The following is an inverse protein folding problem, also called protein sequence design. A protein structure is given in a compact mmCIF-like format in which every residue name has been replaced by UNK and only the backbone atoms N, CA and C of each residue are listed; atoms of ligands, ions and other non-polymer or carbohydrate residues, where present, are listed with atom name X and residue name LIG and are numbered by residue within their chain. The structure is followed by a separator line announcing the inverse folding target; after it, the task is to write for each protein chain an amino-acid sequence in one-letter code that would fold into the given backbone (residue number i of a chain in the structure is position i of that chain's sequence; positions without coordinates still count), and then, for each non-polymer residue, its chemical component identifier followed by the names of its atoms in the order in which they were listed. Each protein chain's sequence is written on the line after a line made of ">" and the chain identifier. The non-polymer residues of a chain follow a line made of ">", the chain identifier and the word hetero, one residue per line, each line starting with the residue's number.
data_IF_110698508064
#
_entry.id   IF_110698508064
#
_cell.length_a   1.000
_cell.length_b   1.000
_cell.length_c   1.000
_cell.angle_alpha   90.00
_cell.angle_beta   90.00
_cell.angle_gamma   90.00
#
_symmetry.space_group_name_H-M   'P 1'
#
loop_
_entity.id
_entity.type
_entity.pdbx_description
1 polymer ?
#
# COMPACT_ATOMS: atom_id res chain seq x y z
N UNK A 1 21.02 1.20 11.52
CA UNK A 1 20.82 2.64 12.05
C UNK A 1 20.15 2.52 12.76
N UNK A 2 19.98 2.21 13.67
CA UNK A 2 19.28 2.29 15.08
C UNK A 2 20.74 2.21 16.23
N UNK A 3 22.13 2.08 15.78
CA UNK A 3 23.14 2.49 16.70
C UNK A 3 23.33 3.55 17.45
N UNK A 4 22.61 4.66 16.68
CA UNK A 4 23.35 6.24 17.70
C UNK A 4 21.76 7.17 17.82
N UNK A 5 21.02 6.17 18.13
CA UNK A 5 19.25 6.68 18.46
C UNK A 5 19.13 6.15 20.06
N UNK A 6 17.82 7.34 20.50
CA UNK A 6 17.77 6.70 22.09
C UNK A 6 16.67 6.46 21.66
N UNK A 7 16.24 4.93 22.08
CA UNK A 7 14.75 4.53 22.02
C UNK A 7 14.12 4.42 23.27
N UNK A 8 12.82 4.52 23.37
CA UNK A 8 12.70 4.12 24.91
C UNK A 8 12.12 2.91 24.66
N UNK A 9 11.30 2.18 26.09
CA UNK A 9 10.63 0.75 25.98
C UNK A 9 9.78 0.16 25.14
N UNK A 10 8.80 1.39 24.54
CA UNK A 10 7.91 0.89 23.79
C UNK A 10 8.30 0.66 22.48
N UNK A 11 9.41 0.21 22.07
CA UNK A 11 10.38 0.16 20.88
C UNK A 11 10.29 -1.37 20.06
N UNK A 12 10.36 -1.85 19.79
CA UNK A 12 10.33 -3.09 18.97
C UNK A 12 11.25 -3.42 17.76
N UNK A 13 12.09 -3.13 17.47
CA UNK A 13 12.96 -3.37 16.18
C UNK A 13 12.19 -4.17 15.38
N UNK A 14 12.03 -5.68 16.01
CA UNK A 14 11.43 -6.42 14.99
C UNK A 14 10.43 -6.25 14.93
N UNK A 15 8.98 -5.63 15.51
CA UNK A 15 7.81 -5.31 14.53
C UNK A 15 8.13 -4.20 13.91
N UNK A 16 9.02 -3.38 13.87
CA UNK A 16 9.48 -2.27 13.17
C UNK A 16 9.48 -2.82 11.66
N UNK A 17 10.54 -3.99 11.38
CA UNK A 17 11.22 -4.51 10.36
C UNK A 17 9.60 -5.67 9.62
N UNK A 18 8.87 -5.86 10.36
CA UNK A 18 7.66 -6.87 10.27
C UNK A 18 7.27 -6.04 9.56
N UNK A 19 6.71 -4.26 9.64
CA UNK A 19 5.73 -3.08 9.42
C UNK A 19 6.18 -2.30 8.08
N UNK A 20 8.14 -2.58 7.60
CA UNK A 20 8.77 -2.40 6.91
C UNK A 20 8.92 -2.79 5.37
N UNK A 21 8.09 -4.29 5.05
CA UNK A 21 8.20 -4.74 3.85
C UNK A 21 9.06 -4.04 2.47
N UNK A 22 10.22 -4.44 1.69
CA UNK A 22 10.57 -3.88 0.49
C UNK A 22 11.59 -2.65 0.85
N UNK A 23 11.29 -2.13 2.38
CA UNK A 23 12.51 -0.85 2.85
C UNK A 23 14.02 -1.41 2.33
N UNK A 24 14.51 -0.65 1.78
CA UNK A 24 15.90 -0.45 1.51
C UNK A 24 16.36 -0.06 3.06
N UNK A 25 17.74 -0.08 2.98
CA UNK A 25 18.66 0.46 4.39
C UNK A 25 18.13 2.10 4.18
N UNK A 26 18.43 2.15 3.20
CA UNK A 26 18.34 3.93 2.71
C UNK A 26 16.99 4.24 3.56
N UNK A 27 15.80 3.79 3.14
CA UNK A 27 14.53 3.95 3.63
C UNK A 27 14.24 3.93 5.33
N UNK A 28 15.01 2.62 5.98
CA UNK A 28 14.85 2.45 7.53
C UNK A 28 15.31 3.74 8.31
N UNK A 29 16.80 4.38 7.29
CA UNK A 29 17.73 5.00 7.86
C UNK A 29 16.18 6.35 7.78
N UNK A 30 15.80 6.98 6.80
CA UNK A 30 15.30 7.58 6.42
C UNK A 30 14.28 7.19 7.91
N UNK A 31 13.14 6.46 7.92
CA UNK A 31 12.71 6.44 8.51
C UNK A 31 12.57 6.82 10.04
N UNK A 32 13.76 6.11 10.65
CA UNK A 32 14.82 6.40 11.53
C UNK A 32 14.78 7.93 12.22
N UNK A 33 15.67 8.51 11.16
CA UNK A 33 15.38 9.73 11.37
C UNK A 33 14.52 10.32 11.42
N UNK A 34 13.30 10.56 10.71
CA UNK A 34 12.26 11.36 10.66
C UNK A 34 11.24 11.20 12.16
N UNK A 35 11.49 9.72 12.77
CA UNK A 35 11.10 9.40 14.16
C UNK A 35 11.65 9.98 14.78
N UNK A 36 13.55 10.29 15.34
CA UNK A 36 13.58 10.79 15.77
C UNK A 36 13.68 12.74 15.62
N UNK A 37 13.17 12.99 14.37
CA UNK A 37 12.99 14.58 14.38
C UNK A 37 11.57 14.77 14.62
N UNK A 38 10.53 13.84 15.24
CA UNK A 38 9.34 13.71 15.57
C UNK A 38 9.13 13.95 17.05
N UNK A 39 10.12 12.63 17.60
CA UNK A 39 10.63 12.94 19.04
C UNK A 39 10.95 14.12 19.42
N UNK A 40 11.70 14.69 19.04
CA UNK A 40 12.18 16.09 19.12
C UNK A 40 11.13 17.68 19.12
N UNK A 41 10.45 17.02 17.72
CA UNK A 41 9.38 18.31 18.02
C UNK A 41 8.13 18.55 19.08
N UNK A 42 7.88 17.11 19.34
CA UNK A 42 7.23 16.25 20.80
C UNK A 42 7.72 16.86 21.79
N UNK A 43 8.76 17.34 22.14
CA UNK A 43 10.03 17.91 23.61
C UNK A 43 10.12 16.09 23.97
N UNK A 44 10.31 15.11 23.26
CA UNK A 44 10.96 13.76 23.44
C UNK A 44 12.07 13.79 23.76
N UNK A 45 12.80 13.05 24.79
CA UNK A 45 14.33 12.43 24.78
C UNK A 45 14.59 11.50 24.38
N UNK A 46 13.84 10.78 24.02
CA UNK A 46 14.07 9.01 23.18
C UNK A 46 12.94 8.78 22.41
N UNK A 47 13.11 8.30 21.23
CA UNK A 47 11.72 7.64 20.20
C UNK A 47 11.16 6.62 20.61
N UNK A 48 9.61 6.85 20.58
CA UNK A 48 9.00 6.08 21.22
C UNK A 48 8.33 5.55 19.95
N UNK A 49 7.61 4.63 20.32
CA UNK A 49 6.60 3.79 18.73
C UNK A 49 5.81 4.43 18.04
N UNK A 50 4.88 5.57 18.52
CA UNK A 50 4.10 6.47 17.75
C UNK A 50 5.03 7.36 17.25
N UNK A 51 6.13 7.64 17.62
CA UNK A 51 6.78 8.24 16.70
C UNK A 51 7.65 7.89 15.45
N UNK A 52 7.74 6.30 15.40
CA UNK A 52 8.22 5.46 14.47
C UNK A 52 6.69 5.23 13.50
N UNK A 53 5.83 5.38 14.18
CA UNK A 53 4.28 4.70 13.18
C UNK A 53 4.11 6.24 12.60
N UNK A 54 4.41 7.36 12.95
CA UNK A 54 4.38 8.34 12.63
C UNK A 54 5.54 8.61 11.14
N UNK A 55 6.31 8.42 11.36
CA UNK A 55 7.98 8.39 11.00
C UNK A 55 7.43 7.50 9.82
N UNK A 56 6.61 6.33 9.64
CA UNK A 56 6.79 5.09 8.56
C UNK A 56 5.35 5.50 7.97
N UNK A 57 4.82 6.69 8.47
CA UNK A 57 3.19 7.12 7.32
C UNK A 57 3.91 7.89 6.79
N UNK A 58 4.60 8.72 7.12
CA UNK A 58 5.13 9.85 6.52
C UNK A 58 6.45 9.81 5.28
N UNK A 59 6.98 8.36 5.60
CA UNK A 59 8.02 8.08 4.66
C UNK A 59 6.76 7.28 3.39
N UNK A 60 6.03 6.30 3.73
CA UNK A 60 5.40 5.43 2.72
C UNK A 60 4.46 6.79 2.19
N UNK A 61 3.29 8.01 2.93
CA UNK A 61 2.43 8.62 2.02
C UNK A 61 2.82 9.65 2.09
N UNK A 62 4.18 10.26 2.55
CA UNK A 62 3.61 11.37 2.84
C UNK A 62 3.27 12.26 4.21
N UNK A 63 3.80 13.21 4.59
CA UNK A 63 3.30 14.30 6.00
C UNK A 63 1.74 14.49 5.79
N UNK A 64 1.26 14.60 6.80
CA UNK A 64 -0.25 14.50 7.21
C UNK A 64 -0.66 15.71 6.75
N UNK A 65 -1.86 15.70 6.29
CA UNK A 65 -2.08 17.27 5.86
C UNK A 65 -3.22 18.48 6.83
N UNK A 66 -2.56 18.57 7.46
CA UNK A 66 -3.49 19.18 8.79
C UNK A 66 -3.72 20.58 8.48
N UNK A 67 -4.01 21.30 7.46
CA UNK A 67 -4.30 22.21 7.14
C UNK A 67 -5.92 22.20 6.21
N UNK A 68 -5.53 20.90 5.58
CA UNK A 68 -6.74 20.69 4.50
C UNK A 68 -8.36 20.24 5.53
N UNK A 69 -9.27 21.84 5.51
CA UNK A 69 -10.38 20.90 6.12
C UNK A 69 -10.98 19.85 4.91
N UNK A 70 -11.70 19.02 6.10
CA UNK A 70 -12.37 17.86 5.10
C UNK A 70 -13.78 17.70 5.50
N UNK A 71 -14.60 17.50 4.93
CA UNK A 71 -15.85 18.15 5.36
C UNK A 71 -16.10 16.39 5.97
N UNK A 72 -17.66 16.58 6.88
CA UNK A 72 -18.01 15.03 7.16
C UNK A 72 -18.32 14.47 6.20
N UNK A 73 -19.22 15.23 4.95
CA UNK A 73 -19.94 13.65 4.17
C UNK A 73 -17.80 13.45 3.17
N UNK A 74 -16.88 14.26 3.10
CA UNK A 74 -16.08 13.32 2.47
C UNK A 74 -15.07 12.39 3.67
N UNK A 75 -15.31 12.53 4.89
CA UNK A 75 -14.90 11.90 5.87
C UNK A 75 -15.53 10.93 6.23
N UNK A 76 -16.70 10.54 5.80
CA UNK A 76 -17.74 9.62 5.81
C UNK A 76 -17.12 8.69 4.86
N UNK A 77 -17.30 9.47 3.37
CA UNK A 77 -17.26 8.80 1.95
C UNK A 77 -15.51 8.00 2.18
N UNK A 78 -14.63 8.69 2.43
CA UNK A 78 -13.06 7.90 2.93
C UNK A 78 -13.27 6.65 3.93
N UNK A 79 -14.09 7.20 5.20
CA UNK A 79 -14.59 6.10 5.90
C UNK A 79 -14.63 4.68 5.58
N UNK A 80 -16.08 4.73 4.97
CA UNK A 80 -16.65 3.61 4.07
C UNK A 80 -15.72 3.14 2.97
N UNK A 81 -14.79 3.83 2.22
CA UNK A 81 -14.04 3.12 1.27
C UNK A 81 -12.81 2.73 1.84
N UNK A 82 -12.16 3.19 2.64
CA UNK A 82 -10.85 2.56 3.44
C UNK A 82 -11.60 1.11 4.29
N UNK A 83 -12.56 1.38 4.62
CA UNK A 83 -13.33 0.04 5.61
C UNK A 83 -13.40 -0.81 4.35
N UNK A 84 -14.00 -1.11 3.41
CA UNK A 84 -14.11 -1.46 2.26
C UNK A 84 -13.13 -2.44 2.24
N UNK A 85 -12.26 -2.03 2.16
CA UNK A 85 -10.69 -2.51 1.53
C UNK A 85 -9.97 -3.72 3.06
N UNK A 86 -10.30 -3.43 4.18
CA UNK A 86 -10.02 -3.93 5.68
C UNK A 86 -11.17 -5.00 5.63
N UNK A 87 -12.40 -4.70 5.88
CA UNK A 87 -13.05 -5.85 5.84
C UNK A 87 -13.00 -7.01 4.87
N UNK A 88 -13.03 -6.60 3.25
CA UNK A 88 -12.26 -7.83 2.65
C UNK A 88 -10.81 -8.17 2.73
N UNK A 89 -9.82 -7.37 3.48
CA UNK A 89 -8.94 -7.80 3.91
C UNK A 89 -8.60 -8.93 5.43
N UNK A 90 -9.74 -9.09 5.97
CA UNK A 90 -9.44 -9.36 7.36
C UNK A 90 -10.86 -10.68 6.75
N UNK A 91 -11.40 -10.96 5.49
CA UNK A 91 -12.20 -12.11 5.62
C UNK A 91 -11.95 -13.09 4.64
N UNK A 92 -10.53 -12.63 3.47
CA UNK A 92 -9.93 -13.52 2.45
C UNK A 92 -8.67 -14.17 3.35
N UNK A 93 -8.94 -15.05 3.36
CA UNK A 93 -8.05 -16.25 4.08
C UNK A 93 -6.47 -16.06 3.25
N UNK A 94 -6.28 -15.82 2.61
CA UNK A 94 -5.01 -15.88 1.61
C UNK A 94 -4.77 -14.51 1.06
N UNK A 95 -5.54 -13.28 2.06
CA UNK A 95 -4.96 -12.17 2.11
C UNK A 95 -3.67 -11.21 2.74
N UNK A 96 -3.52 -10.14 2.21
CA UNK A 96 -2.78 -9.78 3.19
C UNK A 96 -3.36 -9.13 4.55
N UNK A 97 -3.12 -9.21 5.84
CA UNK A 97 -3.54 -8.59 6.90
C UNK A 97 -3.20 -7.15 7.21
N UNK A 98 -5.00 -6.76 7.87
CA UNK A 98 -4.99 -5.60 8.18
C UNK A 98 -3.69 -4.66 8.95
N UNK A 99 -3.17 -4.23 8.76
CA UNK A 99 -3.02 -3.77 9.99
C UNK A 99 -2.66 -2.60 10.53
N UNK A 100 -3.07 -1.24 9.36
CA UNK A 100 -3.61 0.10 10.14
C UNK A 100 -4.92 0.41 8.93
N UNK A 101 -5.63 1.53 9.46
CA UNK A 101 -6.69 2.06 8.52
C UNK A 101 -7.17 3.39 9.04
N UNK A 102 -6.94 4.34 7.80
CA UNK A 102 -6.75 5.62 8.46
C UNK A 102 -7.39 6.55 7.35
N UNK A 103 -8.40 7.66 7.81
CA UNK A 103 -8.76 8.60 7.34
C UNK A 103 -7.80 10.17 7.41
N UNK A 104 -7.05 10.03 8.25
CA UNK A 104 -5.94 11.19 8.03
C UNK A 104 -5.02 11.49 6.11
N UNK A 105 -5.54 12.90 5.67
CA UNK A 105 -5.22 12.67 4.02
C UNK A 105 -3.71 12.62 4.40
N UNK A 106 -3.02 12.24 3.31
CA UNK A 106 -1.54 12.50 2.91
C UNK A 106 -1.13 12.40 1.60
N UNK A 107 -0.23 13.52 1.27
CA UNK A 107 -0.07 13.39 -0.05
C UNK A 107 -0.99 13.51 -1.02
N UNK A 108 -1.95 12.57 -1.85
CA UNK A 108 -2.59 12.73 -2.88
C UNK A 108 -4.14 12.16 -2.37
N UNK A 109 -3.37 11.04 -1.29
CA UNK A 109 -4.64 10.23 -0.73
C UNK A 109 -5.56 10.88 0.30
N UNK A 110 -6.81 10.65 0.56
CA UNK A 110 -7.60 11.08 1.70
C UNK A 110 -7.55 10.05 2.68
N UNK A 111 -7.38 9.16 2.88
CA UNK A 111 -6.92 8.02 3.84
C UNK A 111 -5.87 6.39 3.04
N UNK A 112 -5.93 5.76 3.78
CA UNK A 112 -5.61 4.83 3.28
C UNK A 112 -5.53 3.35 4.27
N UNK A 113 -5.67 2.11 3.66
CA UNK A 113 -5.44 1.00 4.32
C UNK A 113 -4.42 0.42 3.98
N UNK A 114 -3.38 0.40 5.35
CA UNK A 114 -2.05 -0.34 5.32
C UNK A 114 -2.50 -1.84 5.36
N UNK A 115 -1.71 -2.78 4.53
CA UNK A 115 -1.86 -3.74 4.53
C UNK A 115 -0.63 -4.45 4.61
N UNK A 116 -0.04 -5.80 5.38
CA UNK A 116 1.14 -6.62 5.50
C UNK A 116 0.93 -8.05 5.33
N UNK A 117 2.25 -8.34 4.48
CA UNK A 117 2.64 -9.73 4.03
C UNK A 117 2.03 -10.58 5.63
N UNK A 118 1.15 -11.89 5.55
CA UNK A 118 1.28 -12.89 6.38
C UNK A 118 2.80 -13.32 6.97
N UNK A 119 3.23 -13.95 5.72
CA UNK A 119 4.66 -14.36 6.03
C UNK A 119 5.53 -13.96 4.96
N UNK A 120 6.90 -13.97 5.35
CA UNK A 120 7.97 -13.57 4.74
C UNK A 120 7.73 -14.68 3.20
N UNK A 121 7.43 -14.44 1.94
CA UNK A 121 7.32 -15.00 0.73
C UNK A 121 8.11 -14.53 0.16
N UNK A 122 8.92 -15.45 -0.73
CA UNK A 122 10.08 -15.21 -1.67
C UNK A 122 9.62 -14.18 -3.46
N UNK A 123 8.27 -14.00 -3.14
CA UNK A 123 7.90 -12.97 -4.10
C UNK A 123 6.89 -13.83 -5.31
N UNK A 124 6.81 -15.35 -4.79
CA UNK A 124 6.11 -16.09 -5.90
C UNK A 124 4.76 -15.98 -5.48
N UNK A 125 3.75 -15.45 -6.41
CA UNK A 125 2.16 -15.39 -5.92
C UNK A 125 1.57 -16.74 -7.00
N UNK A 126 0.17 -17.20 -6.28
CA UNK A 126 -0.49 -18.00 -6.53
C UNK A 126 -1.46 -17.34 -7.37
N UNK A 127 -2.11 -18.04 -8.03
CA UNK A 127 -3.35 -16.91 -8.75
C UNK A 127 -4.73 -16.99 -7.91
N UNK A 128 -4.57 -17.68 -6.92
CA UNK A 128 -5.64 -16.80 -5.92
C UNK A 128 -5.39 -16.19 -4.99
N UNK A 129 -3.96 -16.23 -5.13
CA UNK A 129 -3.25 -14.84 -3.87
C UNK A 129 -3.74 -13.23 -4.55
N UNK A 130 -3.71 -13.42 -6.32
CA UNK A 130 -3.64 -12.57 -6.83
C UNK A 130 -4.86 -12.18 -6.55
N UNK A 131 -6.14 -13.40 -7.29
CA UNK A 131 -7.74 -12.51 -7.51
C UNK A 131 -8.04 -12.14 -5.86
N UNK A 132 -7.36 -12.85 -4.94
CA UNK A 132 -7.45 -12.04 -3.60
C UNK A 132 -6.92 -10.69 -3.34
N UNK A 133 -6.03 -10.30 -3.78
CA UNK A 133 -5.33 -9.03 -3.89
C UNK A 133 -6.44 -8.03 -4.89
N UNK A 134 -6.97 -8.82 -5.74
CA UNK A 134 -7.66 -7.78 -6.75
C UNK A 134 -9.07 -7.45 -5.99
N UNK A 135 -9.53 -8.26 -5.45
CA UNK A 135 -10.59 -8.33 -4.50
C UNK A 135 -10.74 -7.51 -3.11
N UNK A 136 -9.46 -7.26 -3.32
CA UNK A 136 -9.26 -6.07 -2.32
C UNK A 136 -8.98 -4.78 -2.56
N UNK A 137 -8.43 -4.64 -3.47
CA UNK A 137 -8.79 -3.34 -4.37
C UNK A 137 -9.83 -3.03 -4.51
N UNK A 138 -10.59 -4.00 -4.81
CA UNK A 138 -12.23 -3.63 -5.53
C UNK A 138 -13.01 -3.05 -3.89
N UNK A 139 -12.61 -3.60 -3.28
CA UNK A 139 -13.47 -3.49 -1.64
C UNK A 139 -13.78 -2.11 -1.57
N UNK A 140 -13.23 -1.31 -1.85
CA UNK A 140 -13.40 0.48 -1.33
C UNK A 140 -14.88 0.80 -2.34
N UNK A 141 -14.41 0.38 -3.48
CA UNK A 141 -15.60 0.87 -4.97
C UNK A 141 -16.75 -0.01 -4.29
N UNK A 142 -16.55 -1.21 -3.76
CA UNK A 142 -18.09 -1.96 -3.29
C UNK A 142 -18.63 -1.76 -2.28
N UNK A 143 -18.20 -1.30 -1.48
CA UNK A 143 -18.65 -0.48 0.08
C UNK A 143 -18.83 0.77 -0.26
N UNK A 144 -18.43 1.62 -0.97
CA UNK A 144 -19.04 2.87 -1.49
C UNK A 144 -20.52 2.23 -2.43
N UNK A 145 -20.59 1.91 -3.20
CA UNK A 145 -21.50 1.63 -3.89
C UNK A 145 -22.94 0.86 -2.76
N UNK A 146 -22.46 -0.38 -1.99
CA UNK A 146 -23.62 -0.50 -1.06
C UNK A 146 -23.94 0.35 -0.14
N UNK A 147 -22.93 0.57 0.62
CA UNK A 147 -23.16 2.07 1.68
C UNK A 147 -23.70 2.97 1.47
N UNK A 148 -23.49 4.61 0.61
CA UNK A 148 -23.88 5.27 0.03
C UNK A 148 -24.57 5.66 -1.13
N UNK A 149 -24.42 4.55 -1.86
CA UNK A 149 -25.38 4.33 -3.21
C UNK A 149 -24.69 5.28 -4.63
N UNK A 150 -23.70 5.63 -4.60
CA UNK A 150 -22.89 6.58 -4.81
C UNK A 150 -21.31 6.18 -5.64
N UNK A 151 -20.92 6.39 -6.43
CA UNK A 151 -19.63 5.72 -6.63
C UNK A 151 -18.26 7.01 -7.43
N UNK A 152 -17.63 6.95 -6.38
CA UNK A 152 -16.60 8.36 -6.40
C UNK A 152 -15.04 8.14 -7.56
N UNK A 153 -14.34 8.97 -7.67
CA UNK A 153 -13.18 9.05 -8.49
C UNK A 153 -12.13 8.43 -7.39
N UNK A 154 -12.48 7.95 -6.14
CA UNK A 154 -11.23 7.95 -5.08
C UNK A 154 -10.80 6.45 -5.65
N UNK A 155 -11.63 5.20 -5.85
CA UNK A 155 -11.09 3.98 -6.08
C UNK A 155 -10.40 4.37 -7.82
N UNK A 156 -10.06 5.08 -7.84
CA UNK A 156 -9.23 5.39 -9.46
C UNK A 156 -7.90 4.74 -9.41
N UNK A 157 -7.08 4.74 -8.32
CA UNK A 157 -5.74 3.86 -8.31
C UNK A 157 -5.99 2.67 -7.80
N UNK A 158 -6.90 2.10 -7.35
CA UNK A 158 -7.69 0.92 -6.81
C UNK A 158 -7.48 0.01 -8.38
N UNK A 159 -8.69 0.47 -8.90
CA UNK A 159 -8.90 0.32 -10.37
C UNK A 159 -7.21 -0.23 -11.48
N UNK A 160 -6.66 0.95 -11.56
CA UNK A 160 -5.30 0.72 -12.04
C UNK A 160 -4.46 -0.08 -11.87
N UNK A 161 -4.27 -0.72 -10.54
CA UNK A 161 -3.62 -1.52 -9.42
C UNK A 161 -3.90 -2.59 -10.04
N UNK A 162 -5.53 -2.95 -9.68
CA UNK A 162 -6.36 -4.36 -10.08
C UNK A 162 -6.20 -4.79 -11.53
N UNK A 163 -6.53 -3.90 -12.35
CA UNK A 163 -6.36 -3.71 -13.79
C UNK A 163 -4.88 -4.44 -14.39
N UNK A 164 -4.14 -3.79 -13.83
CA UNK A 164 -2.60 -4.33 -14.14
C UNK A 164 -2.23 -5.80 -13.29
N UNK A 165 -2.75 -6.39 -12.20
CA UNK A 165 -2.35 -7.47 -11.72
C UNK A 165 -3.33 -8.46 -12.63
N UNK A 166 -4.56 -8.15 -12.98
CA UNK A 166 -5.51 -8.79 -13.69
C UNK A 166 -4.69 -8.96 -15.21
N UNK A 167 -4.37 -8.49 -15.87
CA UNK A 167 -3.25 -8.01 -17.06
C UNK A 167 -2.25 -8.70 -17.16
N UNK A 168 -1.67 -8.76 -15.83
CA UNK A 168 -0.10 -9.14 -15.63
C UNK A 168 -0.38 -11.17 -15.68
N UNK A 169 -1.44 -11.43 -15.17
CA UNK A 169 -2.36 -12.59 -14.54
C UNK A 169 -2.75 -13.30 -16.15
N UNK A 170 -2.55 -12.53 -17.17
CA UNK A 170 -3.46 -13.25 -18.09
C UNK A 170 -2.32 -13.47 -19.49
N UNK A 171 -1.28 -12.09 -19.18
CA UNK A 171 -0.52 -12.14 -20.00
C UNK A 171 0.84 -12.07 -19.80
N UNK A 172 1.10 -12.14 -18.76
CA UNK A 172 2.58 -12.56 -18.28
C UNK A 172 2.82 -14.26 -17.63
N UNK A 173 1.64 -14.78 -16.74
CA UNK A 173 1.78 -15.30 -15.94
C UNK A 173 1.14 -16.91 -16.55
N UNK A 174 0.32 -16.84 -17.58
CA UNK A 174 -0.76 -18.05 -18.09
C UNK A 174 -1.51 -18.66 -17.28
N UNK A 175 -2.23 -17.39 -16.66
CA UNK A 175 -2.81 -17.74 -15.19
C UNK A 175 -4.40 -17.25 -15.83
N UNK A 176 -4.66 -17.38 -17.50
CA UNK A 176 -6.40 -17.65 -17.64
C UNK A 176 -6.80 -18.83 -18.59
N UNK A 177 -7.61 -19.15 -19.08
CA UNK A 177 -8.58 -19.94 -19.22
C UNK A 177 -7.70 -20.06 -21.09
N UNK A 178 -6.72 -19.06 -21.95
CA UNK A 178 -5.90 -19.35 -22.77
C UNK A 178 -5.16 -20.25 -22.55
N UNK A 179 -4.39 -20.78 -21.45
CA UNK A 179 -3.39 -21.40 -21.34
C UNK A 179 -2.18 -20.78 -20.81
N UNK A 180 -0.91 -21.96 -20.56
CA UNK A 180 0.10 -21.44 -20.29
C UNK A 180 1.42 -20.54 -21.05
N UNK A 181 0.59 -20.00 -21.60
CA UNK A 181 1.70 -18.88 -22.23
C UNK A 181 1.70 -17.25 -22.27
N UNK A 182 2.80 -16.82 -22.79
CA UNK A 182 2.89 -15.16 -22.58
C UNK A 182 3.11 -14.82 -23.74
N UNK A 183 1.96 -13.52 -23.69
CA UNK A 183 1.28 -12.45 -24.96
C UNK A 183 1.86 -11.78 -24.83
N UNK A 184 2.72 -10.91 -23.59
CA UNK A 184 3.51 -9.52 -23.52
C UNK A 184 4.81 -9.64 -23.07
N UNK A 185 6.05 -9.27 -23.86
CA UNK A 185 6.96 -9.54 -23.60
C UNK A 185 7.96 -7.88 -23.00
N UNK A 186 7.99 -7.97 -21.94
CA UNK A 186 9.01 -6.97 -21.53
C UNK A 186 9.96 -6.22 -22.29
N UNK A 187 9.91 -5.33 -23.01
CA UNK A 187 11.61 -4.93 -23.76
C UNK A 187 12.29 -4.90 -22.29
N UNK A 188 13.36 -5.48 -22.48
CA UNK A 188 14.45 -5.44 -21.55
C UNK A 188 15.30 -4.36 -22.10
N UNK A 189 14.91 -3.31 -22.52
CA UNK A 189 15.58 -1.99 -23.52
C UNK A 189 15.72 -1.11 -22.97
N UNK A 190 16.81 -0.90 -21.33
CA UNK A 190 17.13 0.10 -21.17
C UNK A 190 18.13 1.02 -22.04
N UNK A 191 17.96 1.96 -22.91
CA UNK A 191 18.45 2.96 -23.71
C UNK A 191 17.75 4.11 -23.71
N UNK A 192 18.21 4.98 -23.04
CA UNK A 192 17.87 6.50 -22.80
C UNK A 192 17.17 7.00 -24.73
N UNK A 193 16.30 7.15 -24.78
CA UNK A 193 15.96 7.83 -26.45
C UNK A 193 15.30 6.85 -26.63
N UNK A 194 14.72 5.76 -26.83
CA UNK A 194 13.68 5.13 -27.85
C UNK A 194 12.16 4.73 -27.73
N UNK A 195 11.21 5.49 -27.74
CA UNK A 195 10.06 4.39 -27.49
C UNK A 195 9.88 3.73 -26.85
N UNK A 196 8.73 3.32 -25.39
CA UNK A 196 8.31 2.18 -24.95
C UNK A 196 7.69 2.10 -25.85
N UNK A 197 7.39 1.17 -26.52
CA UNK A 197 7.08 0.24 -27.44
C UNK A 197 6.86 -1.06 -26.99
N UNK A 198 6.01 -1.69 -25.97
CA UNK A 198 5.45 -2.81 -25.71
C UNK A 198 5.12 -3.30 -26.95
N UNK A 199 5.89 -4.55 -27.01
CA UNK A 199 5.58 -5.73 -28.53
C UNK A 199 4.76 -6.34 -27.67
N UNK A 200 3.58 -6.10 -28.70
CA UNK A 200 2.20 -7.26 -28.20
C UNK A 200 2.22 -8.18 -28.91
N UNK A 201 2.45 -9.27 -28.52
CA UNK A 201 2.43 -10.73 -29.33
C UNK A 201 1.00 -11.21 -29.89
N UNK A 202 0.18 -10.38 -29.92
CA UNK A 202 -1.55 -10.60 -30.39
C UNK A 202 -1.88 -9.61 -30.93
N UNK A 203 -2.99 -9.67 -31.48
CA UNK A 203 -3.42 -8.85 -32.97
C UNK A 203 -4.65 -8.43 -32.58
#
# INVERSE_FOLDING_TARGET
>A
HARNKIFDKSVNLGAISQRTPGFSGADLENLLNEAALLAVRRNKNAIGMDEVDEATDRVLMGPAKTSRKITEKEKRLVAIHESGHAVIGIKLADAQEVHKITIIPRGVAGGYTMMLPKEDKIGIMTKEELECQITGLLGGRASEKLFLGETTTGASDDFKKATRIARSMVTKYGMSDLGPMQLEEESEGVFLGRDYNKTKNFS
#
